data_IF_620816061626
#
_entry.id   IF_620816061626
#
_cell.length_a   1.000
_cell.length_b   1.000
_cell.length_c   1.000
_cell.angle_alpha   90.00
_cell.angle_beta   90.00
_cell.angle_gamma   90.00
#
_symmetry.space_group_name_H-M   'P 1'
#
loop_
_entity.id
_entity.type
_entity.pdbx_description
1 polymer ?
#
# COMPACT_ATOMS: atom_id res chain seq x y z
N UNK A 1 -49.32 21.98 47.42
CA UNK A 1 -50.63 22.13 46.37
C UNK A 1 -49.97 21.67 45.23
N UNK A 2 -50.90 20.43 44.53
CA UNK A 2 -50.19 20.17 43.25
C UNK A 2 -48.87 19.75 42.80
N UNK A 3 -48.49 18.33 42.68
CA UNK A 3 -48.73 17.16 41.69
C UNK A 3 -48.42 17.62 40.72
N UNK A 4 -47.43 17.15 39.82
CA UNK A 4 -47.20 17.39 38.39
C UNK A 4 -46.83 15.81 37.83
N UNK A 5 -47.98 15.27 37.32
CA UNK A 5 -47.81 13.69 37.00
C UNK A 5 -46.76 13.37 35.81
N UNK A 6 -45.91 12.81 35.59
CA UNK A 6 -44.94 12.01 34.72
C UNK A 6 -46.26 11.99 33.36
N UNK A 7 -45.52 11.62 32.18
CA UNK A 7 -46.07 11.05 31.04
C UNK A 7 -44.63 10.78 30.43
N UNK A 8 -44.32 9.11 30.41
CA UNK A 8 -43.62 8.90 29.06
C UNK A 8 -44.31 8.59 28.12
N UNK A 9 -43.36 8.74 27.29
CA UNK A 9 -43.51 8.23 26.08
C UNK A 9 -41.80 8.01 25.34
N UNK A 10 -42.09 6.34 25.01
CA UNK A 10 -40.76 5.67 25.00
C UNK A 10 -40.70 6.21 23.13
N UNK A 11 -39.73 6.75 22.44
CA UNK A 11 -39.19 6.15 21.30
C UNK A 11 -37.72 7.15 21.01
N UNK A 12 -36.96 6.95 21.63
CA UNK A 12 -35.93 7.77 21.36
C UNK A 12 -34.67 7.08 21.99
N UNK A 13 -34.27 5.76 21.37
CA UNK A 13 -33.37 5.25 21.78
C UNK A 13 -32.51 4.20 20.47
N UNK A 14 -32.37 4.64 19.45
CA UNK A 14 -31.14 4.13 18.63
C UNK A 14 -30.57 4.98 17.29
N UNK A 15 -29.62 5.13 17.41
CA UNK A 15 -28.95 6.54 16.75
C UNK A 15 -28.02 7.63 17.50
N UNK A 16 -27.36 7.12 18.17
CA UNK A 16 -25.80 7.77 18.65
C UNK A 16 -24.36 6.78 19.08
N UNK A 17 -24.04 6.41 17.87
CA UNK A 17 -23.17 5.55 17.94
C UNK A 17 -21.99 5.64 16.56
N UNK A 18 -20.81 6.26 17.17
CA UNK A 18 -20.02 6.47 16.02
C UNK A 18 -19.71 6.82 14.35
N UNK A 19 -19.33 8.03 14.50
CA UNK A 19 -18.59 9.10 13.73
C UNK A 19 -17.30 9.38 14.11
N UNK A 20 -16.17 8.37 13.97
CA UNK A 20 -15.00 8.97 14.01
C UNK A 20 -14.14 7.49 13.68
N UNK A 21 -13.51 7.78 12.79
CA UNK A 21 -12.46 7.46 11.46
C UNK A 21 -12.48 7.25 10.30
N UNK A 22 -12.17 8.55 9.79
CA UNK A 22 -11.46 8.88 8.54
C UNK A 22 -10.57 10.41 8.38
N UNK A 23 -10.11 10.32 9.44
CA UNK A 23 -9.34 11.51 8.58
C UNK A 23 -7.46 11.15 8.50
N UNK A 24 -7.03 10.09 7.53
CA UNK A 24 -6.19 10.07 6.71
C UNK A 24 -6.46 11.48 6.17
N UNK A 25 -5.97 12.59 6.47
CA UNK A 25 -5.86 13.99 5.39
C UNK A 25 -5.12 13.08 4.20
N UNK A 26 -6.02 13.10 3.27
CA UNK A 26 -5.55 13.63 1.61
C UNK A 26 -4.68 15.18 1.91
N UNK A 27 -3.56 15.10 1.87
CA UNK A 27 -3.25 16.77 1.38
C UNK A 27 -3.20 16.44 0.16
N UNK A 28 -3.97 17.01 -0.57
CA UNK A 28 -3.35 17.42 -1.81
C UNK A 28 -2.17 18.44 -2.27
N UNK A 29 -1.05 17.69 -2.33
CA UNK A 29 -0.27 18.39 -2.94
C UNK A 29 -0.40 19.72 -4.19
N UNK A 30 -0.71 19.85 -3.69
CA UNK A 30 -1.03 21.54 -4.82
C UNK A 30 0.50 21.95 -4.74
N UNK A 31 1.57 21.31 -5.52
CA UNK A 31 2.76 21.55 -6.22
C UNK A 31 2.04 22.99 -6.98
N UNK A 32 2.41 24.48 -6.77
CA UNK A 32 2.69 25.73 -7.15
C UNK A 32 3.29 25.46 -8.57
N UNK A 33 2.62 25.28 -9.62
CA UNK A 33 3.53 25.45 -10.66
C UNK A 33 3.83 26.66 -11.69
N UNK A 34 4.74 27.47 -10.67
CA UNK A 34 5.51 28.45 -11.13
C UNK A 34 6.65 28.26 -11.94
N UNK A 35 5.54 28.64 -13.37
CA UNK A 35 6.45 28.63 -14.84
C UNK A 35 8.07 29.01 -14.27
N UNK A 36 8.97 28.38 -14.36
CA UNK A 36 10.55 29.01 -14.78
C UNK A 36 10.47 27.91 -15.56
N UNK A 37 11.28 27.96 -17.02
CA UNK A 37 12.05 27.27 -18.05
C UNK A 37 13.62 26.82 -17.29
N UNK A 38 13.43 25.29 -16.71
CA UNK A 38 14.73 24.67 -16.70
C UNK A 38 14.30 23.34 -17.12
N UNK A 39 15.06 23.17 -18.40
CA UNK A 39 15.05 21.69 -18.14
C UNK A 39 15.70 20.42 -17.69
N UNK A 40 15.13 19.71 -16.99
CA UNK A 40 15.27 18.69 -15.93
C UNK A 40 14.09 17.46 -16.49
N UNK A 41 15.63 16.22 -16.26
CA UNK A 41 15.76 15.13 -16.72
C UNK A 41 13.79 14.48 -16.88
N UNK A 42 13.55 14.12 -17.86
CA UNK A 42 12.83 12.90 -17.36
C UNK A 42 13.34 11.40 -16.50
N UNK A 43 12.65 12.22 -15.13
CA UNK A 43 13.21 10.93 -14.08
C UNK A 43 12.53 9.68 -14.40
N UNK A 44 13.19 8.95 -15.08
CA UNK A 44 12.65 7.39 -15.33
C UNK A 44 12.08 6.72 -13.76
N UNK A 45 11.02 6.55 -14.18
CA UNK A 45 10.12 6.04 -12.76
C UNK A 45 10.40 4.40 -13.03
N UNK A 46 10.82 3.76 -14.04
CA UNK A 46 11.32 2.95 -13.86
C UNK A 46 12.56 2.23 -13.07
N UNK A 47 13.38 3.14 -12.37
CA UNK A 47 14.48 2.61 -11.46
C UNK A 47 13.69 2.40 -10.07
N UNK A 48 12.25 3.18 -10.14
CA UNK A 48 11.53 2.85 -8.04
C UNK A 48 11.22 1.16 -8.22
N UNK A 49 10.90 0.62 -9.26
CA UNK A 49 11.18 -0.94 -9.57
C UNK A 49 12.10 -2.00 -10.10
N UNK A 50 13.09 -0.93 -10.14
CA UNK A 50 14.63 -1.90 -10.45
C UNK A 50 14.88 -3.02 -9.25
N UNK A 51 14.02 -3.89 -9.02
CA UNK A 51 14.20 -5.24 -8.05
C UNK A 51 15.15 -5.93 -9.08
N UNK A 52 16.84 -5.35 -8.97
CA UNK A 52 17.60 -6.79 -9.12
C UNK A 52 17.95 -6.93 -7.74
N UNK A 53 18.00 -8.13 -7.51
CA UNK A 53 18.39 -9.00 -6.82
C UNK A 53 19.99 -9.34 -7.12
N UNK A 54 20.71 -9.10 -5.80
CA UNK A 54 21.89 -9.46 -5.80
C UNK A 54 20.93 -10.82 -4.65
N UNK A 55 21.25 -12.19 -5.12
CA UNK A 55 20.52 -13.08 -4.29
C UNK A 55 21.25 -12.91 -2.61
N UNK A 56 20.54 -13.19 -1.76
CA UNK A 56 21.26 -12.88 -0.44
C UNK A 56 20.74 -14.13 0.10
N UNK A 57 21.93 -15.22 0.17
CA UNK A 57 21.67 -16.87 0.73
C UNK A 57 21.45 -16.39 2.27
N UNK A 58 20.43 -16.92 2.67
CA UNK A 58 19.64 -17.09 3.82
C UNK A 58 20.66 -17.55 4.88
N UNK A 59 21.76 -18.66 4.26
CA UNK A 59 22.80 -19.32 5.32
C UNK A 59 23.84 -18.30 6.18
N UNK A 60 23.83 -17.08 4.83
CA UNK A 60 25.47 -16.22 4.97
C UNK A 60 24.61 -14.96 6.32
N UNK A 61 23.28 -15.01 6.46
CA UNK A 61 23.02 -14.04 7.26
C UNK A 61 23.43 -14.13 8.49
N UNK A 62 23.95 -13.28 9.04
CA UNK A 62 24.45 -12.80 10.40
C UNK A 62 24.18 -11.48 10.85
N UNK A 63 23.14 -11.56 11.71
CA UNK A 63 22.58 -10.14 12.20
C UNK A 63 23.74 -10.32 13.61
N UNK A 64 24.26 -9.31 13.62
CA UNK A 64 24.90 -8.42 14.84
C UNK A 64 24.68 -7.61 15.15
N UNK A 65 23.77 -7.34 16.22
CA UNK A 65 23.52 -5.98 16.48
C UNK A 65 23.27 -5.43 15.64
N UNK A 66 23.26 -5.42 14.40
CA UNK A 66 23.01 -4.40 13.03
C UNK A 66 22.30 -3.71 13.98
N UNK A 67 22.06 -2.11 13.58
CA UNK A 67 21.57 -0.88 13.55
C UNK A 67 21.51 -0.50 11.92
N UNK A 68 20.33 -0.62 11.96
CA UNK A 68 19.65 0.09 10.67
C UNK A 68 19.44 1.96 10.45
N UNK A 69 19.66 1.98 9.09
CA UNK A 69 19.56 3.37 8.85
C UNK A 69 18.71 3.79 8.51
N UNK A 70 17.73 4.62 8.96
CA UNK A 70 16.18 5.15 8.22
C UNK A 70 16.51 6.62 7.86
N UNK A 71 16.23 6.89 6.92
CA UNK A 71 16.09 8.54 6.69
C UNK A 71 14.76 8.67 6.56
N UNK A 72 14.26 10.19 7.15
CA UNK A 72 13.15 10.70 8.01
C UNK A 72 12.63 11.70 6.69
N UNK A 73 11.91 11.50 6.15
CA UNK A 73 11.84 12.55 4.92
C UNK A 73 11.42 13.99 5.16
N UNK A 74 10.99 14.01 6.18
CA UNK A 74 9.90 15.39 7.08
C UNK A 74 10.84 15.90 7.33
N UNK A 75 11.89 15.26 8.29
CA UNK A 75 12.97 15.91 9.58
C UNK A 75 14.44 15.60 8.51
N UNK A 76 14.38 15.44 6.92
CA UNK A 76 15.72 15.41 6.61
C UNK A 76 16.64 14.78 7.76
N UNK A 77 16.62 13.47 8.11
CA UNK A 77 17.91 13.19 8.71
C UNK A 77 17.55 11.97 8.83
N UNK A 78 18.95 11.36 8.73
CA UNK A 78 19.12 9.83 9.80
C UNK A 78 19.23 9.28 11.27
N UNK A 79 18.42 8.08 11.56
CA UNK A 79 18.34 7.82 12.01
C UNK A 79 18.87 6.03 12.04
N UNK A 80 19.39 6.12 13.79
CA UNK A 80 20.10 4.82 13.55
C UNK A 80 19.13 3.93 14.72
N UNK A 81 18.42 3.01 14.44
CA UNK A 81 17.55 1.83 15.45
C UNK A 81 18.22 0.45 14.87
N UNK A 82 17.71 -0.30 15.88
CA UNK A 82 17.46 -1.42 15.67
C UNK A 82 16.58 -1.78 14.81
N UNK A 83 16.47 -3.13 14.37
CA UNK A 83 15.46 -3.91 13.63
C UNK A 83 14.19 -3.96 14.19
N UNK A 84 14.14 -4.41 15.70
CA UNK A 84 12.91 -4.67 16.21
C UNK A 84 12.71 -3.40 17.00
N UNK A 85 13.34 -2.14 17.39
CA UNK A 85 12.53 -1.07 16.92
C UNK A 85 12.20 -0.03 15.90
N UNK A 86 12.50 -0.27 14.93
CA UNK A 86 12.04 0.22 13.44
C UNK A 86 11.10 -0.69 13.36
N UNK A 87 10.55 -1.89 13.37
CA UNK A 87 9.14 -2.75 12.97
C UNK A 87 7.69 -2.30 13.22
N UNK A 88 7.74 -1.79 14.35
CA UNK A 88 6.46 -1.65 15.21
C UNK A 88 5.56 0.01 14.39
N UNK A 89 7.09 0.80 14.38
CA UNK A 89 6.72 1.83 13.31
C UNK A 89 6.37 1.79 12.27
N UNK A 90 6.80 0.62 11.21
CA UNK A 90 6.60 0.34 9.89
C UNK A 90 5.08 -0.64 10.28
N UNK A 91 4.92 -1.27 10.91
CA UNK A 91 3.55 -2.10 10.76
C UNK A 91 2.19 -1.35 11.22
N UNK A 92 2.67 -0.37 12.37
CA UNK A 92 1.58 0.39 12.38
C UNK A 92 1.43 1.44 12.04
N UNK A 93 1.93 2.07 11.05
CA UNK A 93 1.82 2.78 9.86
C UNK A 93 1.01 2.34 8.36
N UNK A 94 1.17 0.80 8.29
CA UNK A 94 1.09 0.27 6.69
C UNK A 94 -0.17 -0.87 7.00
N UNK A 95 -0.69 -0.92 8.23
CA UNK A 95 -1.44 -2.15 8.77
C UNK A 95 -2.26 -1.06 10.11
N UNK A 96 -3.49 -1.71 9.96
CA UNK A 96 -4.46 -1.02 10.99
C UNK A 96 -3.98 -1.71 12.41
N UNK A 97 -4.48 -0.75 13.55
CA UNK A 97 -3.75 -1.94 14.30
C UNK A 97 -4.88 -2.45 15.22
N UNK A 98 -6.33 -2.55 14.95
CA UNK A 98 -7.27 -2.90 15.20
C UNK A 98 -7.80 -4.00 14.53
N UNK A 99 -7.00 -4.81 12.96
CA UNK A 99 -6.90 -5.52 12.75
C UNK A 99 -6.03 -6.92 13.43
N UNK A 100 -6.66 -8.34 12.82
CA UNK A 100 -6.29 -9.25 13.40
C UNK A 100 -4.57 -9.04 13.97
N UNK A 101 -4.45 -10.15 15.56
CA UNK A 101 -2.77 -10.71 15.60
C UNK A 101 -2.30 -10.69 14.35
N UNK A 102 -3.00 -12.31 13.77
CA UNK A 102 -2.14 -12.54 13.13
C UNK A 102 -1.94 -12.14 11.80
N UNK A 103 -2.88 -11.13 11.21
CA UNK A 103 -1.87 -9.79 10.09
C UNK A 103 -1.07 -9.71 10.30
N UNK A 104 -1.28 -8.68 11.71
CA UNK A 104 -0.03 -7.81 12.01
C UNK A 104 1.21 -8.63 11.87
N UNK A 105 1.40 -10.04 12.36
CA UNK A 105 2.30 -10.64 12.49
C UNK A 105 3.27 -11.17 11.19
N UNK A 106 1.86 -11.17 9.90
CA UNK A 106 2.12 -11.38 8.88
C UNK A 106 2.85 -10.19 8.07
N UNK A 107 2.03 -9.07 8.37
CA UNK A 107 2.95 -7.69 7.95
C UNK A 107 3.72 -7.28 8.65
N UNK A 108 4.72 -8.20 9.99
CA UNK A 108 5.81 -7.75 10.46
C UNK A 108 6.78 -8.85 9.90
N UNK A 109 6.36 -9.67 9.56
CA UNK A 109 7.62 -11.00 9.00
C UNK A 109 7.95 -10.42 7.55
N UNK A 110 6.70 -10.10 6.68
CA UNK A 110 6.75 -9.50 5.40
C UNK A 110 7.85 -8.35 5.41
N UNK A 111 7.83 -6.47 6.65
CA UNK A 111 8.11 -5.78 6.79
C UNK A 111 9.61 -5.86 7.18
N UNK A 112 10.10 -7.14 8.00
CA UNK A 112 10.70 -7.25 8.31
C UNK A 112 12.14 -8.33 7.53
N UNK A 113 11.32 -9.20 6.63
CA UNK A 113 11.79 -9.51 5.46
C UNK A 113 12.47 -8.44 4.40
N UNK A 114 11.86 -7.39 3.91
CA UNK A 114 12.15 -6.46 3.41
C UNK A 114 13.24 -5.51 3.85
N UNK A 115 13.77 -4.74 5.36
CA UNK A 115 14.13 -4.27 5.81
C UNK A 115 15.05 -4.77 5.43
N UNK A 116 15.73 -6.50 6.08
CA UNK A 116 17.13 -6.60 5.89
C UNK A 116 17.68 -7.16 4.68
N UNK A 117 16.35 -7.10 3.37
CA UNK A 117 16.77 -7.43 2.35
C UNK A 117 18.03 -6.06 1.71
N UNK A 118 17.22 -4.65 2.00
CA UNK A 118 17.89 -3.65 1.81
C UNK A 118 19.22 -3.01 2.80
N UNK A 119 19.27 -3.91 3.90
CA UNK A 119 20.79 -3.48 4.74
C UNK A 119 21.68 -3.94 3.97
N UNK A 120 22.48 -2.54 3.80
CA UNK A 120 23.92 -2.98 3.34
C UNK A 120 25.22 -3.68 3.89
N UNK A 121 24.55 -4.20 5.17
CA UNK A 121 25.49 -4.74 6.06
C UNK A 121 25.52 -6.34 5.50
N UNK A 122 24.61 -6.62 4.92
CA UNK A 122 23.97 -7.75 4.18
C UNK A 122 24.26 -8.02 2.86
N UNK A 123 24.69 -7.18 2.18
CA UNK A 123 24.78 -7.35 0.91
C UNK A 123 23.70 -6.45 0.13
N UNK A 124 22.89 -5.83 0.92
CA UNK A 124 21.70 -4.85 -0.08
C UNK A 124 21.79 -3.52 -0.36
N UNK A 125 21.19 -3.11 -1.27
CA UNK A 125 21.35 -1.65 -2.36
C UNK A 125 21.38 -0.54 -0.84
N UNK A 126 20.41 -0.52 -0.05
CA UNK A 126 20.13 0.32 0.99
C UNK A 126 19.30 0.88 -0.12
N UNK A 127 18.99 2.71 0.33
CA UNK A 127 17.95 3.34 -0.49
C UNK A 127 18.16 4.21 -1.34
N UNK A 128 17.62 4.35 -2.61
CA UNK A 128 18.24 4.68 -3.49
C UNK A 128 18.10 6.39 -3.15
N UNK A 129 16.97 6.94 -2.68
CA UNK A 129 16.58 8.24 -2.05
C UNK A 129 17.19 9.28 -1.49
N UNK A 130 18.36 8.00 -0.16
CA UNK A 130 19.54 8.68 0.37
C UNK A 130 20.43 7.39 -0.03
N UNK A 131 21.90 7.92 -0.33
CA UNK A 131 22.92 7.04 -0.49
C UNK A 131 23.46 6.62 1.37
N UNK A 132 23.35 7.25 2.11
CA UNK A 132 23.72 6.98 3.16
C UNK A 132 22.55 6.07 4.14
N UNK A 133 21.68 5.83 3.71
CA UNK A 133 20.25 4.90 4.21
C UNK A 133 20.35 3.85 3.75
N UNK A 134 20.04 3.29 4.81
CA UNK A 134 19.43 1.58 4.24
C UNK A 134 17.95 1.90 3.64
N UNK A 135 17.31 2.56 4.58
CA UNK A 135 15.81 2.28 4.00
C UNK A 135 15.27 4.02 4.38
N UNK A 136 14.07 4.22 3.92
CA UNK A 136 13.09 5.78 3.84
C UNK A 136 11.78 5.22 4.45
N UNK A 137 10.94 6.37 5.14
CA UNK A 137 9.78 6.06 5.78
C UNK A 137 8.76 6.85 4.60
N UNK A 138 9.08 6.64 3.46
CA UNK A 138 7.91 6.54 2.39
C UNK A 138 7.90 5.64 1.65
N UNK A 139 6.88 5.70 0.96
CA UNK A 139 6.49 4.21 -0.05
C UNK A 139 7.44 3.62 -1.44
N UNK A 140 8.40 4.62 -0.92
CA UNK A 140 10.13 3.76 -1.84
C UNK A 140 10.09 2.89 -1.20
N UNK A 141 10.24 2.91 0.15
CA UNK A 141 10.60 1.94 1.14
C UNK A 141 9.57 1.13 1.29
N UNK A 142 9.34 1.70 3.37
CA UNK A 142 8.03 1.38 3.48
C UNK A 142 7.58 2.51 4.45
N UNK A 143 6.36 2.92 4.56
CA UNK A 143 5.80 3.90 5.14
C UNK A 143 6.75 3.85 7.04
N UNK A 144 7.33 4.44 7.31
CA UNK A 144 7.45 4.88 8.52
C UNK A 144 6.86 5.77 9.21
N UNK A 145 6.62 5.49 11.30
CA UNK A 145 6.19 6.86 12.05
C UNK A 145 6.75 6.17 13.02
N UNK A 146 7.21 7.12 13.86
CA UNK A 146 7.37 7.52 15.30
C UNK A 146 6.03 6.74 16.32
N UNK A 147 6.55 6.30 17.23
CA UNK A 147 5.69 5.35 18.35
C UNK A 147 4.59 7.15 18.58
N UNK A 148 5.72 7.82 18.75
CA UNK A 148 4.62 9.46 19.67
C UNK A 148 3.87 9.94 18.27
N UNK A 149 4.18 9.73 16.98
CA UNK A 149 3.41 10.20 15.95
C UNK A 149 1.96 9.29 15.47
N UNK A 150 2.46 8.10 15.53
CA UNK A 150 1.14 7.34 15.79
C UNK A 150 0.46 7.28 16.94
N UNK A 151 0.69 7.06 18.33
CA UNK A 151 -0.34 7.08 19.01
C UNK A 151 -1.08 8.92 19.42
N UNK A 152 -0.47 10.06 18.56
CA UNK A 152 -1.30 10.97 18.44
C UNK A 152 -2.43 10.92 16.97
N UNK A 153 -2.66 9.60 16.09
CA UNK A 153 -3.15 9.37 15.58
C UNK A 153 -4.74 8.70 15.56
N UNK A 154 -4.21 8.04 16.77
CA UNK A 154 -5.05 6.89 17.21
C UNK A 154 -6.19 7.81 18.28
N UNK A 155 -7.78 7.11 18.96
CA UNK A 155 -8.07 7.30 19.69
C UNK A 155 -7.34 7.42 21.25
N UNK A 156 -7.61 8.45 22.25
CA UNK A 156 -6.54 8.30 22.72
C UNK A 156 -6.34 7.36 23.83
N UNK A 157 -8.21 6.98 24.09
CA UNK A 157 -8.12 5.63 25.08
C UNK A 157 -8.06 4.41 24.21
N UNK A 158 -7.08 4.32 23.42
CA UNK A 158 -6.95 2.86 22.46
C UNK A 158 -5.60 3.36 21.94
N UNK A 159 -4.82 3.89 22.00
CA UNK A 159 -3.22 4.33 21.46
C UNK A 159 -2.39 3.04 22.26
N UNK A 160 -2.78 3.19 23.47
CA UNK A 160 -1.33 2.08 24.01
C UNK A 160 -2.22 1.04 23.99
N UNK A 161 -2.91 0.22 24.19
CA UNK A 161 -3.58 -0.59 23.32
C UNK A 161 -3.07 -1.20 22.47
N UNK A 162 -3.08 -0.61 21.14
CA UNK A 162 -3.12 -0.38 19.65
C UNK A 162 -1.51 -0.78 19.53
N UNK A 163 -0.46 0.40 19.90
CA UNK A 163 0.81 0.31 20.26
C UNK A 163 1.44 -1.21 20.61
N UNK A 164 0.68 -1.44 22.08
CA UNK A 164 1.32 -2.78 22.70
C UNK A 164 1.10 -4.28 21.62
N UNK A 165 -0.44 -3.98 21.28
CA UNK A 165 -0.83 -4.84 20.07
C UNK A 165 0.14 -5.28 18.90
N UNK A 166 0.68 -4.09 18.60
CA UNK A 166 1.82 -4.18 17.11
C UNK A 166 2.77 -4.38 17.62
N UNK A 167 3.50 -4.14 19.12
CA UNK A 167 4.68 -4.46 19.29
C UNK A 167 4.70 -6.23 20.04
N UNK A 168 3.58 -6.37 20.31
CA UNK A 168 3.38 -8.04 20.31
C UNK A 168 3.08 -8.54 19.28
N UNK A 169 2.78 -8.35 18.35
CA UNK A 169 2.82 -9.07 16.98
C UNK A 169 4.25 -9.13 16.82
N UNK A 170 5.21 -7.89 16.32
CA UNK A 170 6.59 -8.03 15.76
C UNK A 170 7.10 -8.86 16.95
N UNK A 171 7.15 -8.59 18.56
CA UNK A 171 8.20 -9.25 19.46
C UNK A 171 7.77 -11.26 18.66
N UNK A 172 6.84 -11.28 18.74
CA UNK A 172 5.83 -12.89 18.39
C UNK A 172 6.56 -13.42 16.96
N UNK A 173 7.35 -13.10 16.32
CA UNK A 173 7.78 -12.85 14.86
C UNK A 173 9.17 -12.46 14.78
N UNK A 174 9.70 -12.29 16.30
CA UNK A 174 11.37 -11.95 16.43
C UNK A 174 12.00 -12.46 15.24
N UNK A 175 13.01 -11.96 14.73
CA UNK A 175 13.78 -13.01 13.63
C UNK A 175 13.45 -13.57 12.66
N UNK A 176 11.98 -13.77 12.24
CA UNK A 176 11.45 -14.29 11.10
C UNK A 176 11.36 -13.59 10.01
N UNK A 177 12.00 -14.44 8.86
CA UNK A 177 11.77 -13.97 7.45
C UNK A 177 11.63 -14.99 6.52
N UNK A 178 10.69 -14.47 5.12
CA UNK A 178 10.85 -15.32 3.97
C UNK A 178 11.95 -15.28 3.38
N UNK A 179 11.79 -16.45 2.87
CA UNK A 179 12.90 -17.51 2.06
C UNK A 179 12.17 -17.76 0.62
N UNK A 180 12.79 -17.60 -0.17
CA UNK A 180 12.73 -18.68 -1.25
C UNK A 180 13.77 -19.44 -1.91
N UNK A 181 13.48 -20.21 -2.35
CA UNK A 181 15.16 -21.36 -3.13
C UNK A 181 16.42 -21.24 -1.60
N UNK A 182 16.17 -21.11 -0.43
CA UNK A 182 17.35 -20.79 0.32
C UNK A 182 17.88 -18.97 0.04
N UNK A 183 17.38 -18.46 0.39
CA UNK A 183 17.45 -16.76 -0.80
C UNK A 183 16.65 -16.46 -0.07
N UNK A 184 17.06 -14.88 0.97
CA UNK A 184 16.14 -14.01 1.07
C UNK A 184 15.14 -13.27 0.08
N UNK A 185 13.72 -13.61 0.89
CA UNK A 185 13.03 -12.82 -0.16
C UNK A 185 13.20 -10.97 -0.32
N UNK A 186 13.83 -10.51 -1.59
CA UNK A 186 14.37 -9.44 -1.50
C UNK A 186 12.74 -8.31 -1.11
N UNK A 187 12.04 -8.48 -1.97
CA UNK A 187 10.71 -7.76 -2.20
C UNK A 187 9.45 -8.67 -1.95
N UNK A 188 9.08 -8.50 -0.46
CA UNK A 188 7.85 -8.78 -0.19
C UNK A 188 6.44 -8.14 -0.38
N UNK A 189 6.28 -8.07 -1.45
CA UNK A 189 5.69 -6.51 -1.69
C UNK A 189 3.70 -7.02 -0.68
N UNK A 190 3.03 -5.88 -0.46
CA UNK A 190 1.91 -5.68 -0.27
C UNK A 190 1.48 -4.69 -0.44
N UNK A 191 -0.23 -4.73 -0.06
CA UNK A 191 -1.09 -3.50 -0.64
C UNK A 191 -1.89 -3.48 0.03
N UNK A 192 -2.53 -2.83 0.37
CA UNK A 192 -3.99 -2.34 1.21
C UNK A 192 -5.33 -3.62 0.74
N UNK A 193 -5.60 -3.37 -0.13
CA UNK A 193 -7.25 -3.71 -0.82
C UNK A 193 -6.93 -4.63 -2.48
N UNK A 194 -7.28 -5.73 -2.25
CA UNK A 194 -7.73 -6.48 -3.63
C UNK A 194 -9.00 -6.01 -3.95
N UNK A 195 -9.33 -6.62 -5.78
CA UNK A 195 -10.27 -6.73 -5.67
C UNK A 195 -11.43 -8.10 -6.04
N UNK A 196 -10.59 -8.85 -4.93
CA UNK A 196 -11.07 -10.35 -4.73
C UNK A 196 -9.77 -11.09 -5.37
N UNK A 197 -9.42 -11.44 -5.94
CA UNK A 197 -7.76 -11.88 -6.57
C UNK A 197 -6.34 -10.65 -6.39
N UNK A 198 -4.97 -11.07 -6.52
CA UNK A 198 -3.92 -10.69 -6.15
C UNK A 198 -3.46 -10.54 -7.69
N UNK A 199 -2.44 -9.88 -7.98
CA UNK A 199 -1.92 -9.33 -9.27
C UNK A 199 -0.26 -10.29 -9.46
N UNK A 200 0.34 -10.57 -10.64
CA UNK A 200 1.56 -10.92 -11.44
C UNK A 200 2.27 -10.10 -10.98
N UNK A 201 3.58 -10.16 -10.36
CA UNK A 201 4.67 -9.40 -10.41
C UNK A 201 4.40 -8.84 -12.02
N UNK A 202 4.95 -9.80 -12.80
CA UNK A 202 5.08 -9.53 -14.77
C UNK A 202 3.49 -8.39 -14.85
N UNK A 203 2.73 -8.60 -14.74
CA UNK A 203 1.59 -7.43 -14.88
C UNK A 203 1.60 -6.41 -14.78
N UNK A 204 2.24 -5.87 -13.22
CA UNK A 204 2.18 -5.37 -12.65
C UNK A 204 3.61 -3.93 -12.47
N UNK A 205 4.94 -4.33 -13.26
CA UNK A 205 6.05 -4.54 -13.16
C UNK A 205 6.76 -4.42 -14.14
N UNK A 206 6.36 -5.80 -15.02
CA UNK A 206 6.79 -5.62 -16.04
C UNK A 206 8.18 -7.10 -16.15
N UNK A 207 8.13 -8.02 -15.17
CA UNK A 207 9.28 -8.97 -14.54
C UNK A 207 8.46 -9.95 -13.83
N UNK A 208 8.85 -10.88 -14.03
CA UNK A 208 8.44 -12.03 -13.39
C UNK A 208 9.48 -12.71 -11.97
N UNK A 209 8.50 -12.70 -10.63
CA UNK A 209 9.34 -12.60 -9.16
C UNK A 209 8.32 -14.37 -9.64
N UNK A 210 9.04 -15.44 -9.02
CA UNK A 210 8.49 -16.47 -8.57
C UNK A 210 7.46 -16.81 -7.80
N UNK A 211 7.57 -15.89 -6.54
CA UNK A 211 6.71 -15.58 -5.09
C UNK A 211 5.58 -14.90 -5.38
N UNK A 212 5.73 -13.56 -6.19
CA UNK A 212 4.48 -13.23 -5.99
C UNK A 212 3.61 -12.64 -7.74
N UNK A 213 2.83 -14.43 -7.42
CA UNK A 213 1.93 -14.75 -8.46
C UNK A 213 0.61 -14.56 -7.76
N UNK A 214 -0.28 -14.24 -8.69
CA UNK A 214 -2.04 -13.68 -8.83
C UNK A 214 -2.57 -15.37 -8.19
N UNK A 215 -3.10 -14.89 -6.65
CA UNK A 215 -4.23 -15.75 -6.24
C UNK A 215 -5.25 -14.94 -5.39
N UNK A 216 -6.36 -15.87 -5.25
CA UNK A 216 -7.70 -15.56 -4.64
C UNK A 216 -7.57 -14.85 -3.54
N UNK A 217 -8.05 -13.98 -3.29
CA UNK A 217 -8.58 -13.34 -2.07
C UNK A 217 -9.84 -12.32 -1.74
N UNK A 218 -10.71 -13.70 -0.94
CA UNK A 218 -11.74 -13.46 -0.99
C UNK A 218 -12.57 -12.82 0.00
N UNK A 219 -13.45 -11.92 0.46
CA UNK A 219 -13.84 -11.37 1.63
C UNK A 219 -13.14 -10.04 1.63
N UNK A 220 -12.33 -9.40 0.67
CA UNK A 220 -12.27 -8.24 0.97
C UNK A 220 -13.30 -6.78 0.85
N UNK A 221 -14.46 -7.43 0.57
CA UNK A 221 -15.54 -6.18 0.32
C UNK A 221 -16.13 -5.65 1.63
N UNK A 222 -16.03 -6.38 2.67
CA UNK A 222 -15.72 -5.35 4.37
C UNK A 222 -14.72 -4.08 4.17
N UNK A 223 -13.88 -4.35 3.27
CA UNK A 223 -12.75 -3.30 3.23
C UNK A 223 -13.49 -1.52 3.09
N UNK A 224 -13.26 -0.50 3.51
CA UNK A 224 -13.52 0.49 3.42
C UNK A 224 -13.57 1.52 2.21
N UNK A 225 -12.49 0.84 1.62
CA UNK A 225 -12.00 1.37 0.36
C UNK A 225 -11.77 0.19 -0.63
N UNK A 226 -12.66 -0.91 -0.71
CA UNK A 226 -13.47 -1.90 -1.86
C UNK A 226 -13.42 -1.26 -3.30
N UNK A 227 -14.54 -0.14 -3.11
CA UNK A 227 -15.05 0.28 -4.20
C UNK A 227 -15.44 1.82 -4.07
N UNK A 228 -14.05 2.59 -4.66
CA UNK A 228 -14.42 3.78 -4.56
C UNK A 228 -14.70 4.59 -6.09
N UNK A 229 -15.50 5.81 -6.31
CA UNK A 229 -15.70 6.26 -7.47
C UNK A 229 -15.45 8.30 -7.68
N UNK A 230 -14.64 8.28 -8.64
CA UNK A 230 -14.45 9.36 -9.18
C UNK A 230 -14.97 10.07 -10.13
N UNK A 231 -16.02 11.50 -10.21
CA UNK A 231 -16.55 11.80 -11.11
C UNK A 231 -15.80 12.90 -11.57
N UNK A 232 -15.42 13.03 -12.91
CA UNK A 232 -14.96 13.92 -13.42
C UNK A 232 -15.84 15.15 -14.61
N UNK A 233 -15.62 16.33 -14.37
CA UNK A 233 -16.54 16.88 -15.73
C UNK A 233 -15.88 16.40 -16.96
N UNK A 234 -16.46 16.42 -18.06
CA UNK A 234 -15.41 16.31 -19.72
C UNK A 234 -14.41 17.18 -20.25
N UNK A 235 -14.76 18.10 -19.73
CA UNK A 235 -13.54 19.19 -19.52
C UNK A 235 -12.62 19.00 -19.14
N UNK A 236 -12.96 19.28 -17.52
CA UNK A 236 -11.76 18.73 -16.28
C UNK A 236 -10.91 17.38 -16.97
N UNK A 237 -11.62 16.29 -17.15
CA UNK A 237 -10.74 15.44 -17.26
C UNK A 237 -9.87 15.25 -18.75
N UNK A 238 -10.72 16.07 -19.65
CA UNK A 238 -9.99 16.23 -21.03
C UNK A 238 -8.58 16.98 -20.86
N UNK A 239 -8.72 18.11 -20.21
CA UNK A 239 -7.52 19.13 -19.37
C UNK A 239 -6.11 18.39 -18.76
N UNK A 240 -6.75 17.34 -17.87
CA UNK A 240 -5.89 16.74 -17.03
C UNK A 240 -4.90 16.11 -18.04
N UNK A 241 -5.63 15.17 -18.78
CA UNK A 241 -5.02 14.04 -20.04
C UNK A 241 -4.11 15.04 -20.62
N UNK A 242 -4.80 16.13 -21.50
CA UNK A 242 -3.57 16.63 -22.15
C UNK A 242 -2.60 17.57 -21.44
N UNK A 243 -2.55 18.01 -20.34
CA UNK A 243 -1.28 18.72 -19.87
C UNK A 243 -0.41 17.58 -19.06
N UNK A 244 -0.76 15.94 -19.07
CA UNK A 244 -0.05 15.23 -18.37
C UNK A 244 0.51 14.55 -20.10
N UNK A 245 0.03 14.66 -20.89
CA UNK A 245 0.08 13.71 -22.04
C UNK A 245 -0.21 14.36 -23.45
N UNK A 246 0.30 15.75 -23.73
CA UNK A 246 0.42 16.11 -24.83
C UNK A 246 -0.21 15.39 -25.88
N UNK A 247 0.36 14.34 -26.22
CA UNK A 247 0.31 13.25 -27.69
C UNK A 247 -1.03 12.88 -27.30
N UNK A 248 -1.42 13.26 -26.37
CA UNK A 248 -3.30 12.62 -26.17
C UNK A 248 -3.98 12.81 -26.86
N UNK A 249 -4.29 14.18 -27.05
CA UNK A 249 -4.85 15.46 -28.46
C UNK A 249 -6.84 14.82 -27.79
N UNK A 250 -6.91 14.69 -26.44
CA UNK A 250 -8.16 14.42 -26.54
C UNK A 250 -9.49 15.36 -26.49
N UNK A 251 -10.29 15.38 -26.87
CA UNK A 251 -11.36 16.56 -26.78
C UNK A 251 -12.35 16.32 -25.63
N UNK A 252 -13.31 17.30 -24.97
CA UNK A 252 -14.13 17.00 -23.94
C UNK A 252 -15.29 16.48 -25.11
N UNK A 253 -15.84 16.58 -26.25
CA UNK A 253 -17.04 16.35 -26.98
C UNK A 253 -16.91 14.93 -27.32
N UNK A 254 -15.39 14.43 -27.73
CA UNK A 254 -15.38 13.63 -27.74
C UNK A 254 -14.59 12.23 -27.00
N UNK A 255 -14.31 12.35 -25.49
CA UNK A 255 -13.84 11.90 -24.86
C UNK A 255 -14.46 10.63 -24.48
N UNK A 256 -15.81 10.09 -24.85
CA UNK A 256 -16.47 9.14 -24.61
C UNK A 256 -15.87 7.99 -25.98
N UNK A 257 -15.17 8.40 -27.14
CA UNK A 257 -14.55 7.17 -27.88
C UNK A 257 -12.94 7.73 -27.90
N UNK A 258 -12.93 8.47 -26.67
CA UNK A 258 -10.94 8.44 -27.09
C UNK A 258 -10.58 7.71 -25.72
N UNK A 259 -11.34 7.65 -24.72
CA UNK A 259 -10.76 6.86 -23.71
C UNK A 259 -11.59 5.06 -23.54
N UNK A 260 -10.41 4.32 -23.93
CA UNK A 260 -11.18 3.02 -23.94
C UNK A 260 -10.19 1.79 -23.54
N UNK A 261 -10.85 1.59 -22.21
CA UNK A 261 -10.16 0.21 -21.97
C UNK A 261 -10.03 -0.68 -22.85
N UNK A 262 -8.51 -1.33 -23.56
CA UNK A 262 -8.22 -2.38 -24.34
C UNK A 262 -8.00 -3.46 -23.72
N UNK A 263 -7.65 -3.79 -22.53
CA UNK A 263 -6.94 -5.13 -22.12
C UNK A 263 -6.86 -4.79 -20.19
N UNK A 264 -7.26 -6.11 -19.85
CA UNK A 264 -7.30 -6.26 -18.72
C UNK A 264 -6.94 -7.45 -18.10
N UNK A 265 -6.34 -6.93 -17.08
CA UNK A 265 -5.33 -8.36 -16.53
C UNK A 265 -6.72 -9.41 -16.02
N UNK A 266 -6.39 -10.98 -15.45
CA UNK A 266 -7.52 -12.01 -15.04
C UNK A 266 -7.89 -11.29 -13.36
N UNK A 267 -7.24 -10.78 -12.63
CA UNK A 267 -7.36 -10.31 -11.90
C UNK A 267 -7.74 -8.45 -11.67
N UNK A 268 -8.16 -8.09 -12.89
CA UNK A 268 -9.12 -7.05 -13.41
C UNK A 268 -7.83 -5.37 -13.81
N UNK A 269 -7.18 -5.49 -12.99
CA UNK A 269 -5.90 -4.64 -13.94
C UNK A 269 -5.90 -4.09 -14.87
N UNK A 270 -6.41 -2.90 -14.96
CA UNK A 270 -6.30 -2.21 -17.00
C UNK A 270 -4.85 -2.20 -17.16
N UNK A 271 -4.62 -3.17 -18.15
CA UNK A 271 -3.44 -3.38 -19.03
C UNK A 271 -2.78 -2.24 -19.82
N UNK A 272 -3.91 -1.78 -20.80
CA UNK A 272 -3.68 -1.48 -21.78
C UNK A 272 -5.12 -0.49 -22.03
N UNK A 273 -4.96 1.32 -21.66
CA UNK A 273 -5.88 2.15 -21.95
C UNK A 273 -5.55 3.21 -23.34
N UNK A 274 -6.58 2.66 -24.16
CA UNK A 274 -6.66 3.87 -25.46
C UNK A 274 -6.89 4.86 -24.87
N UNK A 275 -6.23 5.98 -25.03
CA UNK A 275 -6.23 8.07 -24.41
C UNK A 275 -5.72 8.36 -25.82
N UNK A 276 -7.06 9.08 -26.32
CA UNK A 276 -7.24 9.61 -27.84
C UNK A 276 -5.90 9.01 -29.06
N UNK A 277 -4.55 9.46 -28.84
CA UNK A 277 -3.96 8.92 -29.67
C UNK A 277 -3.06 8.15 -29.07
N UNK A 278 -2.74 7.72 -27.51
CA UNK A 278 -1.60 7.64 -27.31
C UNK A 278 -2.03 6.07 -26.45
N UNK A 279 -1.54 4.57 -26.53
CA UNK A 279 -2.04 3.49 -25.37
C UNK A 279 -1.07 4.01 -24.13
N UNK A 280 -1.46 4.15 -23.48
CA UNK A 280 -0.62 3.90 -21.95
C UNK A 280 -1.03 2.69 -20.83
N UNK A 281 -0.83 2.45 -19.60
CA UNK A 281 -0.80 1.29 -18.43
C UNK A 281 -1.72 1.94 -17.46
N UNK A 282 -2.66 1.42 -17.06
CA UNK A 282 -3.24 1.53 -16.27
C UNK A 282 -2.58 2.09 -14.75
N UNK A 283 -1.80 1.46 -14.26
CA UNK A 283 -1.14 2.65 -13.34
C UNK A 283 -0.40 3.51 -13.86
N UNK A 284 -0.54 4.14 -14.60
CA UNK A 284 -0.41 5.51 -15.50
C UNK A 284 -1.33 6.59 -14.99
N UNK A 285 -2.90 5.78 -15.44
CA UNK A 285 -4.08 6.52 -15.41
C UNK A 285 -4.76 6.68 -13.78
N UNK A 286 -3.99 5.55 -12.76
CA UNK A 286 -4.45 6.21 -11.93
C UNK A 286 -3.25 6.88 -11.52
N UNK A 287 -2.24 7.22 -11.59
CA UNK A 287 -1.29 7.98 -10.89
C UNK A 287 -1.64 9.64 -11.38
N UNK A 288 -2.31 9.25 -12.78
CA UNK A 288 -2.25 10.70 -13.04
C UNK A 288 -3.58 11.34 -12.82
N UNK A 289 -4.43 10.60 -12.05
CA UNK A 289 -6.10 10.74 -11.50
C UNK A 289 -5.79 10.53 -10.04
N UNK A 290 -5.14 10.17 -9.04
CA UNK A 290 -5.05 10.19 -7.90
C UNK A 290 -5.68 8.68 -7.42
N UNK A 291 -6.09 7.66 -8.48
CA UNK A 291 -7.06 6.65 -7.83
C UNK A 291 -6.35 5.55 -7.04
N UNK A 292 -7.43 5.02 -6.23
CA UNK A 292 -7.07 4.07 -5.63
C UNK A 292 -6.36 2.56 -5.88
N UNK A 293 -6.84 2.41 -7.01
CA UNK A 293 -6.04 1.21 -8.02
C UNK A 293 -5.91 1.20 -9.70
N UNK A 294 -5.57 0.31 -10.25
CA UNK A 294 -5.55 0.89 -11.83
C UNK A 294 -6.29 -0.71 -12.18
N UNK A 295 -7.24 -1.00 -11.33
CA UNK A 295 -8.68 -2.22 -11.47
C UNK A 295 -9.70 -1.10 -11.10
N UNK A 296 -9.70 -0.24 -12.61
CA UNK A 296 -11.14 0.19 -12.55
C UNK A 296 -12.04 0.08 -14.28
N UNK A 297 -13.07 0.69 -14.05
CA UNK A 297 -14.25 0.69 -14.96
C UNK A 297 -14.59 2.43 -15.41
N UNK A 298 -14.91 2.15 -16.52
CA UNK A 298 -15.15 3.97 -16.65
C UNK A 298 -16.54 3.88 -17.49
N UNK A 299 -17.03 4.76 -17.36
CA UNK A 299 -18.80 4.72 -17.20
C UNK A 299 -19.20 6.66 -17.53
N UNK A 300 -20.02 6.71 -18.76
CA UNK A 300 -20.52 7.83 -19.55
C UNK A 300 -21.89 8.29 -18.87
N UNK A 301 -21.54 9.33 -18.68
CA UNK A 301 -23.05 10.02 -18.17
C UNK A 301 -23.07 11.40 -18.60
N UNK A 302 -24.46 11.97 -19.15
CA UNK A 302 -24.95 13.33 -19.62
C UNK A 302 -23.44 14.28 -19.52
N UNK A 303 -22.90 14.83 -18.25
CA UNK A 303 -22.14 15.68 -17.60
C UNK A 303 -20.60 15.24 -17.63
N UNK A 304 -20.62 13.68 -17.09
CA UNK A 304 -19.13 13.34 -16.30
C UNK A 304 -18.97 12.26 -16.99
N UNK A 305 -17.60 12.18 -16.63
CA UNK A 305 -16.90 10.42 -16.68
C UNK A 305 -16.83 10.11 -14.97
N UNK A 306 -17.69 8.95 -14.99
CA UNK A 306 -17.25 8.15 -14.04
C UNK A 306 -16.45 7.23 -13.77
N UNK A 307 -15.49 7.02 -13.10
CA UNK A 307 -14.34 6.08 -13.34
C UNK A 307 -14.49 5.19 -11.75
N UNK A 308 -14.74 4.02 -11.34
CA UNK A 308 -15.03 3.11 -10.47
C UNK A 308 -13.85 2.32 -10.33
N UNK A 309 -13.26 2.77 -9.06
CA UNK A 309 -12.10 1.62 -8.88
C UNK A 309 -12.65 0.48 -7.91
N UNK A 310 -12.05 -0.80 -7.85
CA UNK A 310 -12.19 -2.37 -7.07
C UNK A 310 -11.08 -1.78 -6.49
N UNK A 311 -10.65 -2.27 -5.09
CA UNK A 311 -9.37 -2.39 -4.52
C UNK A 311 -8.51 -1.14 -4.57
N UNK A 312 -7.15 -1.30 -3.30
CA UNK A 312 -6.62 -0.04 -3.31
C UNK A 312 -5.35 -0.89 -3.24
N UNK A 313 -4.23 0.41 -4.10
CA UNK A 313 -2.67 -0.02 -4.15
C UNK A 313 -2.68 -0.76 -5.65
N UNK A 314 -1.51 -1.22 -5.76
CA UNK A 314 -0.59 -1.66 -6.67
C UNK A 314 -1.45 -3.51 -6.92
N UNK A 315 -1.51 -4.55 -6.31
CA UNK A 315 -2.61 -4.92 -6.55
C UNK A 315 -1.47 -7.18 -6.15
N UNK A 316 -0.16 -6.80 -5.66
CA UNK A 316 0.61 -7.43 -5.93
C UNK A 316 1.53 -8.28 -4.26
N UNK A 317 1.51 -9.12 -4.81
CA UNK A 317 1.70 -9.87 -3.06
C UNK A 317 0.68 -9.73 -1.95
N UNK A 318 0.66 -9.45 -0.90
CA UNK A 318 0.02 -9.79 0.21
C UNK A 318 -1.12 -8.59 0.48
N UNK A 319 -2.22 -8.73 0.47
CA UNK A 319 -3.51 -7.88 1.04
C UNK A 319 -3.37 -7.87 2.30
N UNK A 320 -4.06 -6.79 2.70
CA UNK A 320 -3.52 -6.51 4.11
C UNK A 320 -5.21 -6.98 4.95
N UNK A 321 -6.06 -6.05 4.16
CA UNK A 321 -7.10 -6.43 4.20
C UNK A 321 -7.96 -8.22 4.16
N UNK A 322 -6.87 -8.83 2.85
CA UNK A 322 -7.30 -10.25 2.63
C UNK A 322 -6.45 -11.01 3.77
N UNK A 323 -5.44 -10.38 4.20
CA UNK A 323 -4.68 -11.18 5.42
C UNK A 323 -5.43 -11.02 6.59
N UNK A 324 -6.20 -9.96 7.15
CA UNK A 324 -7.39 -10.09 8.10
C UNK A 324 -7.93 -10.64 7.81
N UNK A 325 -8.90 -11.01 6.30
CA UNK A 325 -10.17 -11.34 6.63
C UNK A 325 -9.75 -12.95 6.74
N UNK A 326 -8.28 -13.36 6.41
CA UNK A 326 -7.64 -15.12 6.72
C UNK A 326 -7.69 -15.19 8.59
N UNK A 327 -7.49 -14.00 8.95
CA UNK A 327 -6.81 -14.15 10.29
C UNK A 327 -8.41 -14.47 10.90
N UNK A 328 -9.25 -13.58 10.56
CA UNK A 328 -11.03 -13.90 11.14
C UNK A 328 -11.16 -15.01 11.00
N UNK A 329 -10.93 -16.10 9.75
CA UNK A 329 -11.49 -17.00 9.46
C UNK A 329 -10.56 -17.72 10.13
N UNK A 330 -9.41 -18.04 11.59
CA UNK A 330 -8.84 -18.45 12.10
C UNK A 330 -7.21 -18.94 11.40
N UNK A 331 -7.13 -18.53 10.10
CA UNK A 331 -5.78 -19.14 9.51
C UNK A 331 -4.68 -17.97 10.38
N UNK A 332 -3.69 -18.95 10.68
CA UNK A 332 -2.19 -18.21 11.56
C UNK A 332 -1.52 -17.14 10.33
N UNK A 333 -0.34 -16.61 10.73
CA UNK A 333 0.16 -15.39 9.94
C UNK A 333 1.17 -16.46 8.65
N UNK A 334 1.47 -18.04 9.27
CA UNK A 334 2.33 -18.72 8.15
C UNK A 334 1.43 -19.27 7.03
N UNK A 335 0.15 -19.53 7.13
CA UNK A 335 -0.94 -19.71 6.34
C UNK A 335 -1.19 -18.71 5.53
N UNK A 336 -1.35 -17.36 6.09
CA UNK A 336 -1.09 -16.20 5.58
C UNK A 336 -0.33 -15.70 4.43
N UNK A 337 1.02 -15.94 4.88
CA UNK A 337 2.35 -15.75 4.07
C UNK A 337 2.51 -16.32 2.93
N UNK A 338 2.37 -17.94 3.24
CA UNK A 338 2.52 -19.12 2.50
C UNK A 338 1.27 -18.93 1.24
N UNK A 339 -0.17 -18.64 1.39
CA UNK A 339 -1.04 -18.00 0.70
C UNK A 339 -0.15 -16.83 -0.45
N UNK A 340 -0.10 -15.64 -0.06
CA UNK A 340 0.21 -14.50 -0.75
C UNK A 340 1.50 -14.60 -1.62
N UNK A 341 2.68 -15.59 -0.62
CA UNK A 341 4.25 -15.54 -1.04
C UNK A 341 4.37 -16.95 -1.45
N UNK A 342 4.13 -17.72 -2.70
CA UNK A 342 3.58 -18.61 -3.20
C UNK A 342 5.20 -19.77 -3.20
N UNK A 343 5.54 -20.36 -2.71
CA UNK A 343 6.58 -21.55 -2.31
C UNK A 343 7.74 -20.63 -1.45
N UNK A 344 7.25 -19.61 -1.07
CA UNK A 344 7.98 -19.20 0.36
C UNK A 344 8.03 -19.91 1.77
N UNK A 345 9.15 -19.79 2.19
CA UNK A 345 9.23 -20.44 3.63
C UNK A 345 9.23 -19.51 4.61
N UNK A 346 8.72 -19.48 5.72
CA UNK A 346 9.35 -18.66 6.67
C UNK A 346 10.77 -19.14 7.97
N UNK A 347 11.43 -18.89 7.79
CA UNK A 347 12.73 -19.25 8.65
C UNK A 347 13.34 -17.92 9.70
N UNK A 348 13.34 -18.39 10.62
CA UNK A 348 14.37 -17.67 11.64
C UNK A 348 15.86 -17.62 11.90
N UNK A 349 16.15 -16.18 12.09
CA UNK A 349 17.87 -15.87 11.96
C UNK A 349 18.19 -16.07 12.96
N UNK A 350 19.52 -16.77 12.77
CA UNK A 350 20.20 -17.14 14.27
C UNK A 350 20.57 -15.56 14.81
N UNK A 351 20.62 -15.51 15.83
CA UNK A 351 21.40 -14.69 16.52
C UNK A 351 22.47 -14.69 17.19
#
# INVERSE_FOLDING_TARGET
MKKIMWDINLNKSKFVILTIVSLILVIPIIVPMFAKENKEESSDQSEYYHLSPSSIQFSNIKVKDDKIKVFLSKENKIVEMSLEEYLPGVVSSEMPANFDIEALKAQAVAARTFALAHLRSIGGSGCSNHSEADLCDTVHCQVYQSKENRMNLWPKDKNEEYWNKVVSAVKATEGEVLTYNGELVMNPQYFSTSGGKTEDAQTVFGFSVPYLKSVDSPGEEVATKYKESYEFTYSNLANIINKNYPNAKVTAANLHKQLEILEKSEAGTVTKLKMGNIVIHGKEFRFMLGLNSANFTIAYNDNAVKIQCIGYGHGVGMSQWGANVMAQKGNDYRKILTHYYQGTRIEKIEK
#
